data_IF_791882653820
#
_entry.id   IF_791882653820
#
_cell.length_a   1.000
_cell.length_b   1.000
_cell.length_c   1.000
_cell.angle_alpha   90.00
_cell.angle_beta   90.00
_cell.angle_gamma   90.00
#
_symmetry.space_group_name_H-M   'P 1'
#
loop_
_entity.id
_entity.type
_entity.pdbx_description
1 polymer ?
#
# COMPACT_ATOMS: atom_id res chain seq x y z
N UNK A 1 -10.11 14.79 -20.00
CA UNK A 1 -10.51 13.26 -19.08
C UNK A 1 -11.82 12.69 -18.60
N UNK A 2 -12.49 12.24 -19.04
CA UNK A 2 -13.94 11.98 -18.15
C UNK A 2 -13.78 11.43 -17.16
N UNK A 3 -14.66 12.23 -15.98
CA UNK A 3 -14.25 11.93 -14.40
C UNK A 3 -14.69 10.20 -13.69
N UNK A 4 -15.28 9.67 -14.99
CA UNK A 4 -14.92 8.14 -14.47
C UNK A 4 -13.62 7.69 -14.86
N UNK A 5 -12.87 7.81 -16.20
CA UNK A 5 -11.46 7.53 -16.20
C UNK A 5 -10.65 7.92 -14.90
N UNK A 6 -10.68 9.21 -14.55
CA UNK A 6 -9.98 10.15 -13.46
C UNK A 6 -10.35 9.21 -11.87
N UNK A 7 -11.57 9.24 -12.10
CA UNK A 7 -11.91 7.92 -10.64
C UNK A 7 -10.95 6.86 -10.67
N UNK A 8 -11.04 6.15 -11.44
CA UNK A 8 -10.59 4.81 -11.87
C UNK A 8 -8.93 4.60 -11.95
N UNK A 9 -8.42 5.56 -12.78
CA UNK A 9 -6.93 5.79 -12.56
C UNK A 9 -6.22 6.09 -11.09
N UNK A 10 -7.34 7.54 -9.96
CA UNK A 10 -6.89 7.52 -8.78
C UNK A 10 -6.93 6.14 -8.22
N UNK A 11 -8.15 5.26 -8.23
CA UNK A 11 -8.29 4.12 -7.42
C UNK A 11 -6.79 3.29 -7.72
N UNK A 12 -7.04 3.56 -8.92
CA UNK A 12 -5.46 2.32 -9.34
C UNK A 12 -4.24 2.62 -8.99
N UNK A 13 -4.07 4.32 -8.67
CA UNK A 13 -2.74 4.68 -8.76
C UNK A 13 -2.69 4.15 -6.24
N UNK A 14 -4.13 4.68 -5.79
CA UNK A 14 -4.15 4.37 -4.23
C UNK A 14 -3.90 2.49 -3.94
N UNK A 15 -4.40 1.66 -5.26
CA UNK A 15 -4.27 0.25 -5.23
C UNK A 15 -2.87 -0.20 -4.95
N UNK A 16 -1.65 0.66 -6.23
CA UNK A 16 -0.43 0.35 -6.37
C UNK A 16 0.19 0.63 -5.24
N UNK A 17 -0.29 1.98 -4.53
CA UNK A 17 0.87 2.79 -3.25
C UNK A 17 -0.07 1.99 -2.20
N UNK A 18 -0.46 1.01 -2.15
CA UNK A 18 -0.95 0.43 -0.75
C UNK A 18 -0.28 -1.11 -0.76
N UNK A 19 -0.18 -1.56 -1.95
CA UNK A 19 0.71 -2.93 -2.22
C UNK A 19 2.15 -2.24 -2.26
N UNK A 20 2.83 -1.38 -2.38
CA UNK A 20 4.16 -0.91 -2.11
C UNK A 20 4.24 -0.49 -0.57
N UNK A 21 3.38 -0.12 0.23
CA UNK A 21 3.68 -0.07 1.52
C UNK A 21 3.64 -1.68 2.28
N UNK A 22 2.72 -2.62 1.69
CA UNK A 22 2.33 -3.86 1.64
C UNK A 22 3.80 -5.07 2.14
N UNK A 23 4.57 -4.41 0.88
CA UNK A 23 5.83 -4.78 0.56
C UNK A 23 7.25 -4.25 0.92
N UNK A 24 7.20 -3.56 1.65
CA UNK A 24 7.99 -2.45 2.66
C UNK A 24 8.77 -3.93 3.51
N UNK A 25 8.14 -4.51 3.98
CA UNK A 25 8.76 -5.42 5.13
C UNK A 25 9.42 -6.82 4.55
N UNK A 26 9.22 -7.14 2.92
CA UNK A 26 9.78 -8.24 2.31
C UNK A 26 11.00 -8.11 1.89
N UNK A 27 11.32 -6.30 1.96
CA UNK A 27 12.80 -5.67 1.18
C UNK A 27 13.34 -5.52 2.01
N UNK A 28 13.15 -4.95 3.48
CA UNK A 28 13.83 -4.49 5.10
C UNK A 28 13.93 -5.26 5.94
N UNK A 29 14.87 -5.42 6.58
CA UNK A 29 15.08 -6.31 7.64
C UNK A 29 13.99 -5.20 8.57
N UNK A 30 13.64 -6.50 9.78
CA UNK A 30 12.74 -6.43 10.85
C UNK A 30 13.60 -4.99 11.72
N UNK A 31 12.69 -4.03 11.70
CA UNK A 31 13.26 -2.67 12.35
C UNK A 31 13.29 -2.54 13.98
N UNK A 32 12.80 -3.58 14.30
CA UNK A 32 12.65 -3.66 15.48
C UNK A 32 13.71 -3.77 16.50
N UNK A 33 14.14 -2.98 17.77
CA UNK A 33 15.42 -3.47 18.76
C UNK A 33 14.08 -3.64 20.17
N UNK A 34 14.57 -4.79 20.94
CA UNK A 34 14.12 -5.53 21.87
C UNK A 34 13.76 -5.01 23.40
N UNK A 35 14.37 -3.49 23.16
CA UNK A 35 15.08 -2.51 24.19
C UNK A 35 13.64 -2.03 24.89
N UNK A 36 13.71 -1.40 26.03
CA UNK A 36 12.82 -0.88 26.97
C UNK A 36 12.63 1.01 26.53
N UNK A 37 13.12 1.25 25.24
CA UNK A 37 13.01 2.63 25.28
C UNK A 37 12.57 2.60 23.34
N UNK A 38 12.15 1.38 22.63
CA UNK A 38 12.28 1.39 21.32
C UNK A 38 11.15 1.49 21.09
N UNK A 39 10.85 2.94 21.11
CA UNK A 39 10.21 3.62 19.71
C UNK A 39 10.57 4.14 18.78
N UNK A 40 10.26 4.46 17.53
CA UNK A 40 10.60 4.80 16.47
C UNK A 40 11.13 6.23 16.61
N UNK A 41 12.69 6.69 16.19
CA UNK A 41 13.57 7.33 16.62
C UNK A 41 13.15 8.40 15.37
N UNK A 42 12.52 8.19 14.52
CA UNK A 42 12.22 8.89 13.46
C UNK A 42 10.49 8.71 12.58
N UNK A 43 9.96 9.68 11.52
CA UNK A 43 9.25 8.95 10.79
C UNK A 43 9.36 8.03 9.59
N UNK A 44 10.68 7.41 9.20
CA UNK A 44 10.71 6.64 8.84
C UNK A 44 10.29 5.05 9.16
N UNK A 45 11.34 4.87 10.42
CA UNK A 45 11.29 4.00 11.65
C UNK A 45 9.62 3.56 11.77
N UNK A 46 9.09 4.59 12.23
CA UNK A 46 7.26 4.61 12.36
C UNK A 46 6.63 4.23 11.31
N UNK A 47 6.96 4.48 9.60
CA UNK A 47 6.53 4.13 8.58
C UNK A 47 6.54 2.69 8.22
N UNK A 48 8.18 2.02 8.67
CA UNK A 48 8.31 0.48 8.83
C UNK A 48 7.69 -0.29 9.81
N UNK A 49 7.61 0.40 11.27
CA UNK A 49 6.83 -0.23 12.01
C UNK A 49 5.55 -0.21 11.75
N UNK A 50 4.34 0.32 11.02
CA UNK A 50 3.10 0.79 10.95
C UNK A 50 2.92 -0.59 9.55
N UNK A 51 4.19 -0.42 8.68
CA UNK A 51 3.89 -1.42 7.68
C UNK A 51 4.01 -3.05 8.11
N UNK A 52 5.26 -3.25 8.95
CA UNK A 52 5.20 -4.72 9.42
C UNK A 52 4.32 -5.37 10.26
N UNK A 53 3.27 -4.48 10.98
CA UNK A 53 2.39 -4.13 11.71
C UNK A 53 1.01 -4.49 10.69
N UNK A 54 0.99 -3.85 9.99
CA UNK A 54 -0.44 -4.05 8.66
C UNK A 54 0.06 -4.53 7.52
N UNK A 55 1.12 -5.11 7.03
CA UNK A 55 1.52 -5.61 5.78
C UNK A 55 0.38 -6.30 5.26
N UNK A 56 -0.22 -7.28 5.78
CA UNK A 56 -1.01 -8.59 5.04
C UNK A 56 -2.32 -7.44 4.48
N UNK A 57 -2.82 -6.63 5.40
CA UNK A 57 -4.04 -5.99 5.28
C UNK A 57 -3.79 -4.80 4.00
N UNK A 58 -2.26 -4.10 3.87
CA UNK A 58 -1.96 -2.85 3.07
C UNK A 58 -1.87 -4.16 1.30
N UNK A 59 -1.33 -5.38 1.48
CA UNK A 59 -1.75 -6.45 0.35
C UNK A 59 -2.89 -6.51 -0.15
N UNK A 60 -3.59 -7.17 1.06
CA UNK A 60 -5.02 -7.02 0.26
C UNK A 60 -6.00 -6.06 -0.19
N UNK A 61 -5.83 -5.24 0.83
CA UNK A 61 -6.55 -3.80 0.37
C UNK A 61 -6.24 -3.44 -1.31
N UNK A 62 -4.95 -3.14 -1.21
CA UNK A 62 -3.96 -3.11 -2.29
C UNK A 62 -4.33 -3.68 -3.72
N UNK A 63 -4.55 -5.49 -3.88
CA UNK A 63 -4.65 -5.64 -5.13
C UNK A 63 -6.18 -6.15 -4.84
N UNK A 64 -7.00 -5.81 -3.91
CA UNK A 64 -8.65 -5.58 -4.16
C UNK A 64 -8.70 -4.89 -5.28
N UNK A 65 -7.99 -3.42 -4.48
CA UNK A 65 -8.46 -2.05 -4.97
C UNK A 65 -7.80 -2.07 -6.60
N UNK A 66 -6.48 -2.64 -7.06
CA UNK A 66 -5.65 -2.75 -8.10
C UNK A 66 -6.48 -3.37 -9.07
N UNK A 67 -6.97 -4.87 -8.89
CA UNK A 67 -7.90 -5.68 -9.50
C UNK A 67 -9.22 -5.07 -9.90
N UNK A 68 -9.58 -4.17 -8.89
CA UNK A 68 -11.39 -3.71 -9.39
C UNK A 68 -10.91 -2.76 -10.43
N UNK A 69 -9.89 -1.72 -10.16
CA UNK A 69 -9.51 -0.48 -11.11
C UNK A 69 -9.41 -1.05 -12.46
N UNK A 70 -8.46 -2.33 -12.68
CA UNK A 70 -7.94 -2.77 -13.66
C UNK A 70 -9.59 -3.18 -14.50
N UNK A 71 -10.59 -3.87 -13.89
CA UNK A 71 -11.46 -4.62 -14.58
C UNK A 71 -12.22 -3.26 -15.08
N UNK A 72 -12.35 -2.24 -14.46
CA UNK A 72 -13.73 -1.11 -14.72
C UNK A 72 -12.36 -0.24 -15.53
N UNK A 73 -11.68 -0.57 -15.48
CA UNK A 73 -10.81 0.62 -16.85
C UNK A 73 -10.36 -0.60 -18.03
N UNK A 74 -10.49 -1.35 -18.05
CA UNK A 74 -10.83 -2.40 -19.16
C UNK A 74 -12.63 -2.39 -19.88
N UNK A 75 -14.02 -2.15 -18.76
CA UNK A 75 -14.87 -1.75 -19.29
C UNK A 75 -15.21 -0.95 -19.84
N UNK A 76 -14.11 0.29 -19.67
CA UNK A 76 -14.35 1.52 -20.13
C UNK A 76 -13.58 1.94 -21.16
N UNK A 77 -12.80 0.94 -21.86
CA UNK A 77 -11.80 1.24 -22.49
C UNK A 77 -12.42 0.40 -24.26
N UNK A 78 -13.78 -0.13 -23.55
CA UNK A 78 -14.08 -1.09 -24.63
C UNK A 78 -15.36 -0.65 -25.30
#
# INVERSE_FOLDING_TARGET
>A
MNKKHMVTTITLIMGASLIFLGAIPSIFAYPYNDGLNSGPSNTWELTLMIAYESWIWFLTIGFVLTIFSLLKLQRLLK
#
